data_IF_710269991468
#
_entry.id   IF_710269991468
#
_cell.length_a   1.000
_cell.length_b   1.000
_cell.length_c   1.000
_cell.angle_alpha   90.00
_cell.angle_beta   90.00
_cell.angle_gamma   90.00
#
_symmetry.space_group_name_H-M   'P 1'
#
loop_
_entity.id
_entity.type
_entity.pdbx_description
1 polymer ?
#
# COMPACT_ATOMS: atom_id res chain seq x y z
N UNK A 1 11.30 -10.59 -12.86
CA UNK A 1 10.20 -9.88 -12.72
C UNK A 1 10.39 -8.87 -13.35
N UNK A 2 9.57 -8.23 -13.78
CA UNK A 2 9.77 -6.46 -14.72
C UNK A 2 10.08 -5.66 -13.35
N UNK A 3 10.81 -4.59 -13.76
CA UNK A 3 11.14 -3.96 -12.99
C UNK A 3 10.61 -3.02 -11.88
N UNK A 4 10.19 -3.42 -10.98
CA UNK A 4 9.44 -2.02 -10.44
C UNK A 4 9.55 -0.89 -10.02
N UNK A 5 9.23 0.21 -10.50
CA UNK A 5 9.68 1.61 -9.83
C UNK A 5 8.58 2.29 -9.20
N UNK A 6 7.41 2.23 -9.31
CA UNK A 6 6.72 2.75 -8.85
C UNK A 6 5.23 1.92 -8.02
N UNK A 7 4.51 2.66 -7.72
CA UNK A 7 3.28 1.71 -7.30
C UNK A 7 2.19 1.68 -8.65
N UNK A 8 2.13 2.19 -9.64
CA UNK A 8 1.37 2.34 -10.49
C UNK A 8 2.00 1.00 -11.31
N UNK A 9 3.41 0.54 -11.74
CA UNK A 9 3.84 -0.48 -12.45
C UNK A 9 3.03 -2.10 -11.57
N UNK A 10 3.09 -2.04 -10.14
CA UNK A 10 2.50 -3.00 -9.72
C UNK A 10 0.91 -3.16 -9.82
N UNK A 11 0.05 -1.53 -10.38
CA UNK A 11 -1.22 -1.59 -10.82
C UNK A 11 -1.63 -2.06 -11.82
N UNK A 12 -0.39 -1.94 -13.24
CA UNK A 12 -0.15 -2.25 -14.55
C UNK A 12 -0.43 -3.90 -14.98
N UNK A 13 0.83 -4.35 -13.99
CA UNK A 13 0.77 -5.84 -13.45
C UNK A 13 -0.35 -6.31 -13.33
N UNK A 14 -1.37 -5.71 -11.92
CA UNK A 14 -2.52 -6.20 -11.60
C UNK A 14 -3.53 -6.63 -12.56
N UNK A 15 -3.61 -5.21 -13.37
CA UNK A 15 -4.75 -5.10 -14.47
C UNK A 15 -4.49 -6.08 -15.10
N UNK A 16 -3.54 -6.88 -15.77
CA UNK A 16 -3.36 -7.60 -16.79
C UNK A 16 -3.43 -9.02 -16.68
N UNK A 17 -3.27 -9.40 -14.62
CA UNK A 17 -3.10 -10.71 -13.94
C UNK A 17 -4.74 -11.20 -13.44
N UNK A 18 -5.51 -10.26 -13.12
CA UNK A 18 -7.02 -10.44 -12.57
C UNK A 18 -7.87 -10.02 -13.67
N UNK A 19 -8.91 -11.11 -13.40
CA UNK A 19 -10.12 -11.06 -14.16
C UNK A 19 -10.77 -9.84 -13.91
N UNK A 20 -11.52 -9.33 -14.74
CA UNK A 20 -12.48 -7.57 -14.94
C UNK A 20 -12.63 -7.38 -13.68
N UNK A 21 -13.66 -8.52 -13.02
CA UNK A 21 -14.31 -8.24 -11.98
C UNK A 21 -13.94 -8.07 -10.87
N UNK A 22 -13.02 -8.88 -10.39
CA UNK A 22 -11.94 -8.60 -9.52
C UNK A 22 -11.16 -7.39 -9.19
N UNK A 23 -10.98 -7.19 -10.63
CA UNK A 23 -10.04 -6.00 -10.82
C UNK A 23 -11.23 -4.24 -10.57
N UNK A 24 -12.15 -4.43 -11.13
CA UNK A 24 -13.23 -3.65 -10.84
C UNK A 24 -13.93 -3.55 -9.53
N UNK A 25 -13.79 -4.35 -8.96
CA UNK A 25 -14.18 -4.70 -7.20
C UNK A 25 -12.80 -3.73 -6.53
N UNK A 26 -12.14 -3.80 -6.41
CA UNK A 26 -11.07 -3.44 -6.24
C UNK A 26 -10.31 -2.00 -6.46
N UNK A 27 -10.37 -1.55 -7.60
CA UNK A 27 -9.64 -0.63 -8.33
C UNK A 27 -11.53 0.38 -8.75
N UNK A 28 -12.16 0.48 -8.10
CA UNK A 28 -13.35 1.44 -8.20
C UNK A 28 -13.60 1.97 -6.79
N UNK A 29 -14.32 3.51 -6.66
CA UNK A 29 -14.64 4.10 -5.72
C UNK A 29 -16.43 4.05 -5.58
N UNK A 30 -16.81 5.51 -4.95
CA UNK A 30 -18.54 5.06 -4.67
C UNK A 30 -18.50 6.23 -5.88
N UNK A 31 -19.70 5.98 -6.18
CA UNK A 31 -20.64 6.68 -7.55
C UNK A 31 -19.63 7.08 -8.68
N UNK A 32 -19.54 8.29 -8.92
CA UNK A 32 -18.60 9.34 -9.31
C UNK A 32 -17.10 8.86 -9.42
N UNK A 33 -16.68 8.16 -8.09
CA UNK A 33 -15.45 8.26 -7.84
C UNK A 33 -14.63 9.31 -7.53
N UNK A 34 -15.35 10.64 -7.28
CA UNK A 34 -14.53 11.81 -7.35
C UNK A 34 -13.73 11.53 -5.76
N UNK A 35 -14.29 11.36 -4.54
CA UNK A 35 -12.91 11.09 -3.59
C UNK A 35 -12.09 10.10 -3.94
N UNK A 36 -11.91 9.23 -4.40
CA UNK A 36 -11.04 8.01 -5.01
C UNK A 36 -9.83 8.85 -6.06
N UNK A 37 -10.36 9.73 -6.87
CA UNK A 37 -9.23 10.84 -7.51
C UNK A 37 -8.81 11.65 -6.68
N UNK A 38 -9.34 12.41 -5.94
CA UNK A 38 -9.14 13.67 -4.99
C UNK A 38 -8.18 12.83 -4.37
N UNK A 39 -8.09 11.97 -3.43
CA UNK A 39 -7.62 11.06 -2.23
C UNK A 39 -5.96 11.00 -2.93
N UNK A 40 -5.86 11.21 -4.06
CA UNK A 40 -4.37 10.74 -5.20
C UNK A 40 -3.75 12.23 -5.15
N UNK A 41 -4.57 13.15 -5.70
CA UNK A 41 -4.55 14.20 -6.60
C UNK A 41 -4.15 15.52 -5.27
N UNK A 42 -5.11 15.55 -4.06
CA UNK A 42 -4.61 15.82 -2.80
C UNK A 42 -3.02 16.05 -2.22
N UNK A 43 -2.03 14.79 -2.93
CA UNK A 43 -0.81 14.77 -2.40
C UNK A 43 0.02 15.78 -3.42
N UNK A 44 -0.52 15.69 -4.52
CA UNK A 44 -0.09 16.61 -5.52
C UNK A 44 0.30 18.38 -5.14
N UNK A 45 -0.51 18.51 -4.52
CA UNK A 45 -1.12 19.81 -3.51
C UNK A 45 0.31 20.59 -2.94
N UNK A 46 0.69 19.26 -2.11
CA UNK A 46 1.45 18.99 -1.11
C UNK A 46 3.11 19.35 -1.43
N UNK A 47 3.62 19.56 -1.09
CA UNK A 47 4.84 20.26 -1.58
C UNK A 47 6.09 20.22 -0.27
N UNK A 48 7.27 19.05 -0.67
CA UNK A 48 8.31 19.24 0.12
C UNK A 48 9.09 20.43 0.19
N UNK A 49 9.65 20.95 1.04
CA UNK A 49 10.69 22.25 1.43
C UNK A 49 11.37 21.41 1.33
N UNK A 50 12.99 21.54 0.67
CA UNK A 50 14.20 21.40 0.53
C UNK A 50 14.97 21.65 1.27
N UNK A 51 15.44 20.90 2.16
CA UNK A 51 16.64 21.59 3.31
C UNK A 51 18.10 20.76 2.94
N UNK A 52 19.27 21.95 2.38
CA UNK A 52 20.10 21.11 2.34
C UNK A 52 21.50 21.54 3.26
N UNK A 53 22.56 20.88 3.30
CA UNK A 53 23.69 20.68 4.11
C UNK A 53 23.17 20.46 5.55
N UNK A 54 22.10 19.15 5.40
CA UNK A 54 21.83 18.62 6.52
C UNK A 54 22.00 16.84 7.00
N UNK A 55 23.22 16.79 7.52
CA UNK A 55 23.74 15.62 7.47
C UNK A 55 22.77 14.24 7.39
N UNK A 56 22.35 13.33 6.76
CA UNK A 56 21.52 12.50 6.34
C UNK A 56 22.12 10.59 6.74
N UNK A 57 23.53 10.88 7.47
CA UNK A 57 23.98 9.38 6.95
C UNK A 57 23.44 8.27 8.11
N UNK A 58 22.53 8.82 9.36
CA UNK A 58 22.17 7.77 10.43
C UNK A 58 20.62 8.34 10.10
N UNK A 59 19.54 8.73 9.04
CA UNK A 59 18.40 8.55 8.97
C UNK A 59 17.84 7.00 9.08
N UNK A 60 16.83 6.89 9.77
CA UNK A 60 16.01 5.84 9.76
C UNK A 60 14.36 5.80 9.13
N UNK A 61 13.88 5.09 9.14
CA UNK A 61 12.37 4.91 9.03
C UNK A 61 11.76 4.71 10.44
N UNK A 62 12.46 3.36 10.94
CA UNK A 62 12.21 2.94 12.24
C UNK A 62 11.24 3.57 13.20
N UNK A 63 10.29 3.27 13.63
CA UNK A 63 9.27 4.06 14.85
C UNK A 63 8.71 3.30 15.65
N UNK A 64 7.70 3.41 16.61
CA UNK A 64 6.60 2.76 17.27
C UNK A 64 5.20 2.80 16.79
N UNK A 65 4.47 1.82 16.78
CA UNK A 65 2.87 1.79 16.43
C UNK A 65 2.21 1.36 17.35
N UNK A 66 1.60 1.81 18.31
CA UNK A 66 0.81 1.23 19.51
C UNK A 66 1.95 0.41 20.54
N UNK A 67 2.70 1.28 20.71
CA UNK A 67 3.26 0.57 21.76
C UNK A 67 4.43 -0.34 20.69
N UNK A 68 4.21 -1.46 19.84
CA UNK A 68 4.95 -1.98 19.38
C UNK A 68 6.34 -1.15 18.18
N UNK A 69 7.08 -1.77 18.09
CA UNK A 69 8.44 -1.36 17.21
C UNK A 69 8.18 -1.47 15.67
N UNK A 70 8.26 -1.04 15.22
CA UNK A 70 8.14 -1.49 13.47
C UNK A 70 9.43 -0.41 12.55
N UNK A 71 9.30 -1.29 11.33
CA UNK A 71 10.72 -0.78 10.70
C UNK A 71 10.19 0.43 9.67
N UNK A 72 9.09 0.76 9.68
CA UNK A 72 8.51 2.43 8.96
C UNK A 72 7.36 2.55 9.88
N UNK A 73 7.39 3.92 9.60
CA UNK A 73 5.31 4.07 10.58
C UNK A 73 4.22 4.02 9.18
N UNK A 74 4.35 2.88 8.69
CA UNK A 74 3.09 2.33 7.88
C UNK A 74 2.73 0.99 8.63
N UNK A 75 1.82 0.74 8.11
CA UNK A 75 0.88 -0.62 8.33
C UNK A 75 0.11 -0.73 6.79
N UNK A 76 -0.02 -2.43 6.74
CA UNK A 76 -1.09 -2.95 5.61
C UNK A 76 -2.31 -2.70 6.10
N UNK A 77 -3.27 -1.78 5.05
CA UNK A 77 -4.31 -1.44 5.57
C UNK A 77 -5.44 -2.73 5.52
N UNK A 78 -6.67 -2.88 6.11
CA UNK A 78 -7.74 -4.19 6.05
C UNK A 78 -8.21 -4.14 4.97
N UNK A 79 -7.99 -4.82 3.97
CA UNK A 79 -8.12 -5.52 2.88
C UNK A 79 -9.00 -6.45 2.97
N UNK A 80 -10.53 -6.63 2.63
CA UNK A 80 -11.38 -8.12 2.10
C UNK A 80 -10.80 -8.67 0.95
N UNK A 81 -11.19 -10.06 1.07
CA UNK A 81 -11.34 -11.19 0.15
C UNK A 81 -10.05 -10.87 -1.14
N UNK A 82 -8.91 -11.07 -0.52
CA UNK A 82 -7.93 -10.52 -0.75
C UNK A 82 -7.45 -11.86 -1.70
N UNK A 83 -8.15 -13.17 -1.42
CA UNK A 83 -8.30 -14.46 -2.07
C UNK A 83 -8.74 -14.58 -3.11
N UNK A 84 -9.85 -13.16 -3.74
CA UNK A 84 -10.13 -13.27 -4.74
C UNK A 84 -8.90 -12.40 -6.05
N UNK A 85 -8.34 -11.77 -5.29
CA UNK A 85 -7.07 -10.89 -5.79
C UNK A 85 -6.04 -11.92 -6.77
N UNK A 86 -5.42 -12.92 -5.48
CA UNK A 86 -4.83 -13.76 -5.89
C UNK A 86 -4.74 -15.16 -4.42
N UNK A 87 -4.18 -16.15 -5.16
CA UNK A 87 -4.39 -17.35 -4.19
C UNK A 87 -3.61 -17.09 -2.98
N UNK A 88 -4.27 -17.03 -2.03
CA UNK A 88 -4.11 -17.24 -0.28
C UNK A 88 -3.27 -16.06 -0.21
N UNK A 89 -4.15 -14.65 -0.47
CA UNK A 89 -4.08 -13.37 -0.73
C UNK A 89 -3.73 -12.36 0.89
N UNK A 90 -4.42 -13.36 1.76
CA UNK A 90 -4.11 -12.96 3.08
C UNK A 90 -2.68 -13.42 4.08
N UNK A 91 -2.72 -14.52 3.38
CA UNK A 91 -1.40 -14.75 3.92
C UNK A 91 -0.30 -14.62 3.64
N UNK A 92 -0.37 -14.45 2.28
CA UNK A 92 0.88 -13.77 1.80
C UNK A 92 1.62 -12.07 2.25
N UNK A 93 0.11 -11.21 2.49
CA UNK A 93 0.34 -10.15 2.73
C UNK A 93 0.63 -10.17 4.38
N UNK A 94 0.40 -10.90 4.95
CA UNK A 94 0.24 -11.15 6.56
C UNK A 94 2.09 -11.43 6.54
N UNK A 95 2.63 -12.69 5.70
CA UNK A 95 4.05 -12.80 5.35
C UNK A 95 5.21 -11.69 4.75
N UNK A 96 4.71 -11.05 4.56
CA UNK A 96 4.82 -10.07 3.66
C UNK A 96 5.50 -8.77 4.79
N UNK A 97 4.64 -8.37 5.53
CA UNK A 97 4.36 -7.44 6.67
C UNK A 97 4.94 -8.26 7.90
N UNK A 98 5.15 -9.38 8.22
CA UNK A 98 5.94 -9.81 9.13
C UNK A 98 7.66 -9.51 8.65
N UNK A 99 7.67 -10.21 7.33
CA UNK A 99 9.01 -9.98 6.56
C UNK A 99 9.90 -8.83 6.60
N UNK A 100 8.85 -8.07 6.17
CA UNK A 100 9.33 -6.39 6.48
C UNK A 100 9.51 -5.79 7.68
N UNK A 101 8.69 -6.14 9.12
CA UNK A 101 8.68 -5.74 9.85
C UNK A 101 7.27 -4.48 10.19
N UNK A 102 6.21 -4.40 9.50
CA UNK A 102 5.85 -3.53 9.80
C UNK A 102 4.08 -4.22 10.12
N UNK A 103 3.20 -3.43 10.67
CA UNK A 103 1.85 -4.24 11.13
C UNK A 103 0.83 -4.90 10.18
N UNK A 104 0.05 -5.62 10.03
CA UNK A 104 -0.82 -6.35 9.29
C UNK A 104 -2.06 -5.91 10.35
N UNK A 105 -3.27 -5.19 8.91
CA UNK A 105 -4.89 -5.42 9.59
C UNK A 105 -5.31 -6.01 9.13
N UNK A 106 -6.10 -7.40 9.30
CA UNK A 106 -7.03 -8.60 8.61
C UNK A 106 -8.17 -7.59 8.85
N UNK A 107 -8.49 -8.01 7.56
CA UNK A 107 -10.14 -7.84 7.24
C UNK A 107 -10.78 -8.65 7.87
N UNK A 108 -12.40 -8.77 8.74
CA UNK A 108 -13.47 -9.82 9.41
C UNK A 108 -13.42 -10.30 7.58
N UNK A 109 -13.68 -9.74 6.73
CA UNK A 109 -14.13 -10.34 5.02
C UNK A 109 -12.73 -11.63 4.55
N UNK A 110 -11.98 -11.95 5.16
CA UNK A 110 -11.11 -12.62 4.81
C UNK A 110 -11.09 -13.93 4.74
#
# INVERSE_FOLDING_TARGET
>A
MPVITDIGDLRRIYRRRVPRMFYDYCETGSWTEQTFRENSADFEQIRLRQRVAVDMSDRTTRSTMVGQAVAMPVALAPVGSTGMQSADGEIKAARAAEKFGVPYTLSTMS
#
